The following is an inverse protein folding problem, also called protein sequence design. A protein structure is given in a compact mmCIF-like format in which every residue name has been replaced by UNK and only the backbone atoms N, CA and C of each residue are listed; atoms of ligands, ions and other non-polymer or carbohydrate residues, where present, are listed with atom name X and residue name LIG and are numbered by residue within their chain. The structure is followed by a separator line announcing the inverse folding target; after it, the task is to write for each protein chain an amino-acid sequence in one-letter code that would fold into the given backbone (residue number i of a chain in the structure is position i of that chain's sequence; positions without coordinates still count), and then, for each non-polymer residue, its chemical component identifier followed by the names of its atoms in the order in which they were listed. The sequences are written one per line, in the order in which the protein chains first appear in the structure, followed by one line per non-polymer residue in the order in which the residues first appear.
data_IF_929588778299
#
_entry.id   IF_929588778299
#
_cell.length_a   1.000
_cell.length_b   1.000
_cell.length_c   1.000
_cell.angle_alpha   90.00
_cell.angle_beta   90.00
_cell.angle_gamma   90.00
#
_symmetry.space_group_name_H-M   'P 1'
#
loop_
_entity.id
_entity.type
_entity.pdbx_description
1 polymer ?
#
# COMPACT_ATOMS: atom_id res chain seq x y z
N UNK A 1 -19.93 -48.24 28.68
CA UNK A 1 -18.76 -47.58 29.11
C UNK A 1 -18.28 -46.95 28.05
N UNK A 2 -18.95 -45.53 27.29
CA UNK A 2 -17.76 -44.95 26.81
C UNK A 2 -16.68 -44.31 26.85
N UNK A 3 -15.59 -44.78 26.92
CA UNK A 3 -14.44 -43.67 27.82
C UNK A 3 -14.12 -42.58 26.57
N UNK A 4 -14.48 -41.10 27.23
CA UNK A 4 -14.26 -39.87 26.90
C UNK A 4 -13.11 -39.56 26.54
N UNK A 5 -12.60 -39.56 25.28
CA UNK A 5 -11.26 -38.91 24.94
C UNK A 5 -10.81 -36.89 25.30
N UNK A 6 -10.38 -36.78 26.40
CA UNK A 6 -9.89 -35.89 26.86
C UNK A 6 -8.66 -35.63 26.26
N UNK A 7 -8.67 -34.70 25.05
CA UNK A 7 -7.81 -34.20 24.50
C UNK A 7 -7.31 -32.87 25.14
N UNK A 8 -6.21 -33.33 25.76
CA UNK A 8 -5.29 -32.62 26.23
C UNK A 8 -4.86 -31.13 25.40
N UNK A 9 -5.43 -29.79 26.44
CA UNK A 9 -5.65 -28.40 25.45
C UNK A 9 -3.91 -28.43 25.92
N UNK A 10 -3.23 -28.73 24.86
CA UNK A 10 -1.77 -28.06 24.71
C UNK A 10 -1.68 -25.82 24.65
N UNK A 11 -1.64 -25.42 25.92
CA UNK A 11 -1.40 -23.77 25.98
C UNK A 11 -0.47 -23.82 24.83
N UNK A 12 -0.88 -22.75 23.88
CA UNK A 12 -0.12 -22.14 23.27
C UNK A 12 0.73 -21.22 23.41
N UNK A 13 1.68 -21.49 22.75
CA UNK A 13 3.00 -20.29 23.49
C UNK A 13 2.58 -18.89 23.15
N UNK A 14 2.43 -17.98 24.39
CA UNK A 14 2.12 -16.37 24.48
C UNK A 14 3.69 -15.84 23.72
N UNK A 15 3.25 -15.43 22.36
CA UNK A 15 4.24 -14.56 22.04
C UNK A 15 4.39 -13.37 22.59
N UNK A 16 5.70 -12.79 23.21
CA UNK A 16 6.16 -11.77 24.89
C UNK A 16 6.01 -10.52 23.76
N UNK A 17 5.88 -10.57 22.57
CA UNK A 17 5.90 -9.36 22.22
C UNK A 17 4.51 -7.94 21.46
N UNK A 18 4.26 -7.08 21.43
CA UNK A 18 3.12 -6.74 20.97
C UNK A 18 2.73 -6.88 19.46
N UNK A 19 3.97 -6.99 18.88
CA UNK A 19 4.02 -7.20 17.00
C UNK A 19 5.02 -7.63 16.86
N UNK A 20 5.31 -8.76 15.44
CA UNK A 20 6.21 -9.64 15.08
C UNK A 20 7.26 -8.09 14.12
N UNK A 21 8.88 -8.36 14.48
CA UNK A 21 9.74 -7.41 14.42
C UNK A 21 10.13 -8.13 12.96
N UNK A 22 10.01 -9.16 12.36
CA UNK A 22 10.63 -9.09 11.36
C UNK A 22 9.23 -9.38 10.07
N UNK A 23 9.61 -8.49 9.02
CA UNK A 23 8.62 -8.71 7.53
C UNK A 23 8.00 -10.15 7.76
N UNK A 24 8.50 -11.15 7.36
CA UNK A 24 7.98 -12.62 7.12
C UNK A 24 6.90 -13.16 8.37
N UNK A 25 7.68 -12.46 9.67
CA UNK A 25 6.35 -12.97 10.74
C UNK A 25 5.27 -12.31 10.72
N UNK A 26 5.48 -10.73 10.33
CA UNK A 26 3.98 -9.65 10.08
C UNK A 26 3.24 -10.62 8.52
N UNK A 27 3.90 -10.61 7.76
CA UNK A 27 3.19 -11.20 6.78
C UNK A 27 3.31 -12.73 6.32
N UNK A 28 2.08 -13.57 7.60
CA UNK A 28 2.84 -14.92 7.63
C UNK A 28 1.47 -16.05 6.21
N UNK A 29 1.05 -15.11 5.12
CA UNK A 29 0.61 -15.45 4.14
C UNK A 29 1.63 -15.68 2.98
N UNK A 30 2.60 -15.35 3.23
CA UNK A 30 3.80 -15.39 2.07
C UNK A 30 4.36 -17.27 2.72
N UNK A 31 3.92 -17.59 4.04
CA UNK A 31 4.03 -18.52 4.42
C UNK A 31 2.74 -19.98 4.79
N UNK A 32 1.90 -19.93 3.67
CA UNK A 32 0.95 -20.63 3.81
C UNK A 32 1.23 -22.03 4.61
N UNK A 33 2.09 -22.73 4.34
CA UNK A 33 2.66 -24.22 4.69
C UNK A 33 2.24 -23.98 5.95
N UNK A 34 3.50 -22.88 6.92
CA UNK A 34 3.74 -22.67 8.31
C UNK A 34 2.71 -22.21 8.74
N UNK A 35 1.44 -21.53 8.48
CA UNK A 35 0.77 -20.53 9.15
C UNK A 35 -0.75 -20.78 9.16
N UNK A 36 -1.33 -21.89 8.19
CA UNK A 36 -2.46 -21.69 7.65
C UNK A 36 -3.86 -22.20 9.21
N UNK A 37 -3.44 -23.11 9.88
CA UNK A 37 -4.17 -23.22 11.00
C UNK A 37 -4.08 -21.08 12.04
N UNK A 38 -3.62 -20.54 11.86
CA UNK A 38 -3.36 -19.40 12.35
C UNK A 38 -4.57 -18.55 11.47
N UNK A 39 -4.17 -18.25 10.14
CA UNK A 39 -5.00 -17.71 9.55
C UNK A 39 -6.19 -18.03 9.59
N UNK A 40 -6.65 -19.54 9.72
CA UNK A 40 -7.88 -19.85 9.63
C UNK A 40 -8.99 -19.49 10.94
N UNK A 41 -8.25 -19.58 12.07
CA UNK A 41 -8.55 -19.50 13.41
C UNK A 41 -8.96 -17.61 13.47
N UNK A 42 -8.02 -17.07 12.97
CA UNK A 42 -8.04 -15.37 12.57
C UNK A 42 -9.29 -15.15 11.92
N UNK A 43 -9.37 -15.61 10.68
CA UNK A 43 -10.69 -15.44 9.92
C UNK A 43 -11.88 -16.07 10.80
N UNK A 44 -12.05 -17.46 11.26
CA UNK A 44 -12.88 -17.52 11.85
C UNK A 44 -13.83 -17.00 13.05
N UNK A 45 -12.79 -15.61 13.56
CA UNK A 45 -13.46 -14.49 14.60
C UNK A 45 -13.71 -13.52 13.69
N UNK A 46 -13.51 -13.53 12.73
CA UNK A 46 -13.74 -12.05 11.72
C UNK A 46 -12.55 -11.30 12.03
N UNK A 47 -11.64 -11.53 12.32
CA UNK A 47 -10.46 -10.64 12.13
C UNK A 47 -9.42 -10.77 10.93
N UNK A 48 -8.86 -9.72 10.21
CA UNK A 48 -8.40 -10.04 9.63
C UNK A 48 -6.66 -10.25 10.26
N UNK A 49 -5.86 -12.01 9.77
CA UNK A 49 -4.67 -11.67 10.32
C UNK A 49 -3.98 -11.64 9.81
N UNK A 50 -2.73 -11.08 10.86
CA UNK A 50 -1.51 -9.96 10.42
C UNK A 50 -0.96 -10.78 9.67
N UNK A 51 -1.23 -10.02 8.10
CA UNK A 51 -0.56 -9.99 6.74
C UNK A 51 -1.51 -10.63 5.77
N UNK A 52 -2.70 -10.98 5.93
CA UNK A 52 -3.66 -11.28 4.86
C UNK A 52 -3.77 -9.90 4.56
N UNK A 53 -3.93 -9.25 3.75
CA UNK A 53 -4.43 -8.38 2.90
C UNK A 53 -6.24 -8.59 2.76
N UNK A 54 -7.10 -8.34 3.49
CA UNK A 54 -8.44 -8.36 3.38
C UNK A 54 -8.92 -7.19 2.91
N UNK A 55 -9.54 -6.78 1.73
CA UNK A 55 -9.61 -5.28 1.55
C UNK A 55 -11.21 -4.80 2.15
N UNK A 56 -10.87 -3.35 2.36
CA UNK A 56 -11.40 -2.90 2.99
C UNK A 56 -13.07 -2.68 2.59
N UNK A 57 -13.95 -2.70 3.23
CA UNK A 57 -15.48 -2.47 2.72
C UNK A 57 -15.99 -2.94 1.37
N UNK A 58 -15.12 -4.20 1.26
CA UNK A 58 -15.83 -4.71 0.57
C UNK A 58 -17.30 -4.77 0.00
N UNK A 59 -17.84 -5.57 1.22
CA UNK A 59 -19.56 -5.50 1.43
C UNK A 59 -20.09 -4.01 1.33
N UNK A 60 -19.64 -3.06 1.66
CA UNK A 60 -20.40 -1.61 1.32
C UNK A 60 -20.28 -1.24 -0.22
N UNK A 61 -19.04 -1.54 -1.04
CA UNK A 61 -19.14 -1.25 -1.98
C UNK A 61 -19.84 -2.11 -2.80
N UNK A 62 -19.57 -3.32 -3.02
CA UNK A 62 -20.69 -4.56 -3.68
C UNK A 62 -22.15 -3.95 -3.64
N UNK A 63 -22.26 -3.64 -1.97
CA UNK A 63 -23.72 -3.12 -1.89
C UNK A 63 -23.74 -1.47 -3.10
N UNK A 64 -23.23 -1.04 -2.71
CA UNK A 64 -23.34 0.27 -3.81
C UNK A 64 -23.17 -0.11 -5.32
N UNK A 65 -22.11 -0.75 -5.68
CA UNK A 65 -22.12 -1.04 -7.17
C UNK A 65 -23.22 -1.67 -7.82
N UNK A 66 -23.94 -2.58 -6.94
CA UNK A 66 -25.08 -3.33 -7.63
C UNK A 66 -24.77 -4.44 -9.15
N UNK A 67 -23.80 -4.71 -9.10
CA UNK A 67 -22.70 -5.35 -10.19
C UNK A 67 -23.74 -6.49 -10.71
N UNK A 68 -24.06 -6.64 -11.88
CA UNK A 68 -25.41 -7.51 -12.37
C UNK A 68 -24.18 -8.48 -13.31
N UNK A 69 -24.54 -9.93 -13.63
CA UNK A 69 -24.16 -10.58 -14.79
C UNK A 69 -23.94 -9.77 -16.16
N UNK A 70 -23.04 -10.47 -17.15
CA UNK A 70 -23.27 -9.14 -17.89
C UNK A 70 -22.44 -7.81 -18.73
N UNK A 71 -21.95 -7.23 -17.47
CA UNK A 71 -21.89 -6.15 -17.25
C UNK A 71 -20.17 -6.16 -17.03
N UNK A 72 -19.81 -4.60 -17.95
CA UNK A 72 -18.09 -5.18 -17.70
C UNK A 72 -17.77 -3.37 -16.85
N UNK A 73 -16.97 -4.24 -15.50
CA UNK A 73 -16.47 -3.52 -14.82
C UNK A 73 -14.50 -2.78 -15.04
N UNK A 74 -14.66 -1.28 -13.54
CA UNK A 74 -12.68 -1.61 -13.77
C UNK A 74 -12.73 -1.24 -12.83
N UNK A 75 -11.40 -1.45 -12.60
CA UNK A 75 -10.64 -1.64 -11.24
C UNK A 75 -9.69 -1.10 -11.06
N UNK A 76 -9.26 0.53 -11.07
CA UNK A 76 -8.64 1.11 -11.33
C UNK A 76 -6.95 0.77 -10.66
N UNK A 77 -7.39 0.22 -9.20
CA UNK A 77 -5.95 -0.20 -8.68
C UNK A 77 -5.90 -1.62 -7.54
N UNK A 78 -5.51 -2.45 -9.00
CA UNK A 78 -5.97 -3.98 -8.54
C UNK A 78 -5.34 -4.27 -7.29
N UNK A 79 -3.91 -3.45 -7.32
CA UNK A 79 -2.89 -3.99 -5.43
C UNK A 79 -3.34 -5.56 -5.39
N UNK A 80 -3.79 -5.82 -4.59
CA UNK A 80 -3.71 -7.42 -4.38
C UNK A 80 -4.62 -8.01 -4.97
N UNK A 81 -5.55 -7.55 -5.52
CA UNK A 81 -6.76 -8.27 -6.27
C UNK A 81 -7.96 -8.56 -4.93
N UNK A 82 -8.05 -8.28 -4.08
CA UNK A 82 -9.09 -8.57 -2.96
C UNK A 82 -10.75 -8.12 -3.75
N UNK A 83 -10.63 -6.39 -4.01
CA UNK A 83 -11.76 -6.21 -4.54
C UNK A 83 -11.75 -6.62 -6.12
N UNK A 84 -11.11 -6.65 -6.85
CA UNK A 84 -11.34 -7.42 -8.39
C UNK A 84 -11.91 -8.67 -8.37
N UNK A 85 -11.27 -9.62 -7.00
CA UNK A 85 -11.88 -10.95 -6.68
C UNK A 85 -13.17 -10.89 -6.28
N UNK A 86 -13.93 -9.71 -5.72
CA UNK A 86 -15.07 -9.93 -5.28
C UNK A 86 -16.26 -9.28 -6.01
N UNK A 87 -15.57 -8.67 -6.97
CA UNK A 87 -16.03 -8.36 -8.19
C UNK A 87 -16.92 -9.12 -9.06
N UNK A 88 -15.72 -9.45 -9.37
CA UNK A 88 -15.87 -11.28 -10.49
C UNK A 88 -17.34 -12.13 -9.91
N UNK A 89 -16.80 -12.57 -8.61
CA UNK A 89 -17.77 -13.01 -7.95
C UNK A 89 -19.45 -13.33 -8.57
N UNK A 90 -19.59 -11.06 -8.16
CA UNK A 90 -20.81 -11.27 -8.36
C UNK A 90 -20.87 -11.06 -10.20
N UNK A 91 -20.23 -10.82 -10.85
CA UNK A 91 -20.34 -11.23 -12.52
C UNK A 91 -21.16 -12.84 -12.66
N UNK A 92 -20.47 -13.57 -11.40
CA UNK A 92 -21.15 -14.93 -12.34
C UNK A 92 -20.48 -15.85 -13.33
N UNK A 93 -19.19 -15.27 -14.21
CA UNK A 93 -18.56 -15.84 -15.00
C UNK A 93 -19.23 -15.20 -16.28
N UNK A 94 -20.25 -13.97 -16.48
CA UNK A 94 -20.98 -13.90 -17.37
C UNK A 94 -20.55 -12.04 -17.00
N UNK A 95 -19.75 -11.25 -18.25
CA UNK A 95 -19.15 -10.44 -18.03
C UNK A 95 -17.80 -9.74 -18.17
N UNK A 96 -17.19 -8.85 -17.46
CA UNK A 96 -15.42 -8.93 -18.05
C UNK A 96 -14.95 -7.60 -17.48
N UNK A 97 -13.82 -7.93 -16.40
CA UNK A 97 -13.35 -7.02 -15.80
C UNK A 97 -11.81 -6.51 -16.13
N UNK A 98 -11.75 -5.44 -16.25
CA UNK A 98 -10.50 -4.52 -16.65
C UNK A 98 -10.02 -4.40 -15.46
N UNK A 99 -8.59 -4.34 -15.31
CA UNK A 99 -8.11 -3.92 -13.97
C UNK A 99 -6.21 -3.44 -14.52
N UNK A 100 -6.07 -2.19 -13.68
CA UNK A 100 -4.95 -1.50 -13.98
C UNK A 100 -4.10 -1.73 -12.70
N UNK A 101 -2.40 -1.65 -12.78
CA UNK A 101 -2.01 -1.93 -11.38
C UNK A 101 -0.66 -0.63 -12.10
N UNK A 102 -0.02 0.17 -11.31
CA UNK A 102 1.64 0.60 -11.96
C UNK A 102 2.59 0.12 -11.32
N UNK A 103 2.41 -1.04 -9.99
CA UNK A 103 3.39 -1.75 -9.65
C UNK A 103 3.23 -3.02 -10.06
N UNK A 104 4.75 -3.66 -10.86
CA UNK A 104 5.29 -4.65 -12.01
C UNK A 104 5.02 -5.78 -10.75
N UNK A 105 5.44 -5.67 -9.74
CA UNK A 105 5.96 -6.45 -9.06
C UNK A 105 4.52 -7.33 -8.62
N UNK A 106 3.62 -6.45 -8.12
CA UNK A 106 2.18 -6.56 -6.89
C UNK A 106 1.56 -7.26 -8.57
N UNK A 107 1.45 -6.08 -9.26
CA UNK A 107 0.44 -6.88 -10.46
C UNK A 107 0.58 -8.60 -10.78
N UNK A 108 1.91 -8.91 -11.22
CA UNK A 108 2.57 -9.96 -11.76
C UNK A 108 1.61 -10.85 -10.68
N UNK A 109 2.26 -10.64 -9.64
CA UNK A 109 2.13 -11.48 -8.27
C UNK A 109 -0.07 -12.18 -8.23
N UNK A 110 -0.55 -10.78 -8.64
CA UNK A 110 -2.10 -10.42 -8.48
C UNK A 110 -2.53 -11.43 -9.65
N UNK A 111 -2.03 -11.25 -10.48
CA UNK A 111 -2.59 -12.01 -12.13
C UNK A 111 -2.60 -13.52 -12.00
N UNK A 112 -0.82 -14.13 -11.62
CA UNK A 112 -1.19 -15.10 -10.89
C UNK A 112 -1.71 -15.85 -10.05
N UNK A 113 -2.35 -14.98 -9.14
CA UNK A 113 -2.83 -16.04 -8.01
C UNK A 113 -4.54 -15.82 -8.61
N UNK A 114 -4.76 -14.74 -9.51
CA UNK A 114 -6.71 -14.98 -9.91
C UNK A 114 -6.72 -15.73 -11.05
N UNK A 115 -5.84 -16.25 -11.70
CA UNK A 115 -5.48 -17.17 -12.39
C UNK A 115 -5.77 -18.44 -11.96
N UNK A 116 -4.73 -19.14 -10.99
CA UNK A 116 -4.81 -20.11 -10.11
C UNK A 116 -6.19 -20.12 -9.32
N UNK A 117 -6.81 -19.08 -9.22
CA UNK A 117 -8.55 -19.28 -8.59
C UNK A 117 -9.51 -19.48 -9.66
N UNK A 118 -8.89 -19.36 -11.07
CA UNK A 118 -10.16 -19.68 -12.44
C UNK A 118 -10.36 -18.70 -13.02
N UNK A 119 -9.92 -17.33 -12.87
CA UNK A 119 -10.06 -15.92 -13.50
C UNK A 119 -9.10 -15.96 -14.53
N UNK A 120 -9.72 -16.43 -15.65
CA UNK A 120 -8.23 -16.03 -17.01
C UNK A 120 -8.76 -15.23 -17.58
N UNK A 121 -8.04 -14.54 -18.56
CA UNK A 121 -8.40 -13.48 -19.86
C UNK A 121 -9.52 -13.52 -20.48
N UNK A 122 -10.36 -14.80 -20.29
CA UNK A 122 -12.04 -14.29 -20.66
C UNK A 122 -12.51 -13.75 -20.03
N UNK A 123 -12.66 -13.57 -18.73
CA UNK A 123 -13.69 -12.47 -17.99
C UNK A 123 -12.38 -11.23 -17.30
N UNK A 124 -11.06 -11.30 -17.03
CA UNK A 124 -10.20 -10.50 -16.26
C UNK A 124 -8.99 -10.01 -17.53
N UNK A 125 -9.01 -8.80 -17.69
CA UNK A 125 -8.08 -8.26 -18.14
C UNK A 125 -7.28 -7.13 -17.26
N UNK A 126 -5.68 -7.52 -17.35
CA UNK A 126 -4.74 -6.95 -16.31
C UNK A 126 -4.00 -6.39 -17.08
N UNK A 127 -3.89 -4.79 -17.17
CA UNK A 127 -2.69 -3.97 -17.56
C UNK A 127 -2.22 -3.19 -16.58
N UNK A 128 -0.98 -3.08 -16.81
CA UNK A 128 0.30 -2.89 -16.00
C UNK A 128 0.56 -1.52 -16.47
N UNK A 129 -0.41 -0.33 -16.51
CA UNK A 129 -0.54 0.89 -16.91
C UNK A 129 -1.08 1.89 -15.49
N UNK A 130 -0.49 3.28 -16.06
CA UNK A 130 -1.73 4.05 -15.10
C UNK A 130 -3.00 4.20 -15.03
N UNK A 131 -4.21 4.15 -14.11
CA UNK A 131 -5.48 4.61 -14.70
C UNK A 131 -5.84 5.90 -15.29
N UNK A 132 -4.83 7.02 -14.94
CA UNK A 132 -5.34 8.25 -15.93
C UNK A 132 -5.56 7.83 -17.57
N UNK A 133 -5.06 6.51 -17.85
CA UNK A 133 -5.48 6.34 -19.07
C UNK A 133 -6.78 5.38 -19.05
N UNK A 134 -7.52 5.84 -18.49
CA UNK A 134 -9.19 4.59 -18.38
C UNK A 134 -9.85 4.94 -19.60
N UNK A 135 -9.73 6.53 -20.14
CA UNK A 135 -10.50 6.70 -21.45
C UNK A 135 -9.68 5.70 -22.55
N UNK A 136 -8.91 5.91 -22.82
CA UNK A 136 -8.19 4.79 -23.59
C UNK A 136 -8.75 3.17 -23.64
N UNK A 137 -9.22 2.67 -22.38
CA UNK A 137 -9.57 1.28 -22.58
C UNK A 137 -10.79 1.91 -22.54
N UNK A 138 -11.78 2.84 -22.02
CA UNK A 138 -13.08 2.77 -22.39
C UNK A 138 -13.19 2.78 -23.43
N UNK A 139 -12.50 3.35 -24.35
CA UNK A 139 -12.73 3.96 -26.37
C UNK A 139 -12.47 1.98 -26.47
N UNK A 140 -12.14 1.42 -26.40
CA UNK A 140 -11.43 0.13 -26.52
C UNK A 140 -12.83 -0.92 -26.83
N UNK A 141 -13.82 -0.76 -25.27
CA UNK A 141 -14.20 -1.73 -24.85
C UNK A 141 -15.41 -1.30 -25.05
N UNK A 142 -15.88 0.01 -25.30
CA UNK A 142 -17.54 0.45 -25.86
C UNK A 142 -17.78 1.19 -24.01
N UNK A 143 -16.70 1.15 -22.67
CA UNK A 143 -17.55 2.04 -21.35
C UNK A 143 -16.83 0.99 -20.29
N UNK A 144 -17.62 1.36 -19.18
CA UNK A 144 -17.67 0.39 -17.64
C UNK A 144 -19.31 0.69 -17.51
N UNK A 145 -19.47 -0.12 -16.52
CA UNK A 145 -20.69 -0.32 -16.07
C UNK A 145 -20.70 0.51 -14.72
N UNK A 146 -19.78 -0.37 -14.22
CA UNK A 146 -19.10 0.07 -12.91
C UNK A 146 -17.91 0.12 -12.40
N UNK A 147 -17.12 1.02 -11.67
CA UNK A 147 -15.75 1.65 -11.93
C UNK A 147 -15.13 1.82 -10.16
N UNK A 148 -14.31 1.09 -10.16
CA UNK A 148 -13.58 1.39 -8.52
C UNK A 148 -12.31 1.89 -8.54
N UNK A 149 -11.74 2.74 -7.71
CA UNK A 149 -10.58 3.28 -7.26
C UNK A 149 -10.84 3.15 -5.47
N UNK A 150 -9.31 2.36 -5.04
CA UNK A 150 -9.23 2.21 -3.90
C UNK A 150 -7.45 2.46 -3.78
N UNK A 151 -7.89 4.11 -3.79
CA UNK A 151 -6.48 4.72 -4.02
C UNK A 151 -5.94 4.70 -2.88
N UNK A 152 -4.19 4.50 -3.02
CA UNK A 152 -3.41 4.52 -1.70
C UNK A 152 -2.14 3.63 -2.06
N UNK A 153 -1.31 3.51 -1.08
CA UNK A 153 -0.45 2.38 -0.84
C UNK A 153 -0.53 0.91 0.12
N UNK A 154 -0.63 -0.12 0.12
CA UNK A 154 -0.69 -1.13 0.72
C UNK A 154 -0.02 -0.88 2.00
N UNK A 155 -0.38 -1.92 3.07
CA UNK A 155 0.89 -2.10 4.77
C UNK A 155 1.86 -2.68 3.80
N UNK A 156 2.17 -3.55 2.94
CA UNK A 156 2.80 -4.57 2.38
C UNK A 156 4.40 -3.71 1.72
N UNK A 157 3.45 -2.69 0.70
CA UNK A 157 4.34 -1.45 0.03
C UNK A 157 5.53 -0.68 1.44
N UNK A 158 4.28 -0.02 2.07
CA UNK A 158 5.06 0.65 3.33
C UNK A 158 5.72 -0.22 4.14
N UNK A 159 5.75 -1.34 4.49
CA UNK A 159 6.83 -2.16 5.28
C UNK A 159 7.51 -2.83 4.68
N UNK A 160 8.16 -2.42 3.18
CA UNK A 160 8.99 -2.96 2.32
C UNK A 160 10.19 -2.14 2.15
N UNK A 161 11.61 -2.39 2.60
CA UNK A 161 12.55 -1.40 2.88
C UNK A 161 12.96 -0.79 1.74
N UNK A 162 12.87 -1.65 0.74
CA UNK A 162 13.78 -1.48 -0.39
C UNK A 162 12.88 -0.04 -1.68
N UNK A 163 11.50 0.05 -1.45
CA UNK A 163 10.58 0.54 -1.50
C UNK A 163 10.85 2.07 -1.15
N UNK A 164 11.40 2.77 0.08
CA UNK A 164 11.65 3.43 1.23
C UNK A 164 10.23 4.18 1.28
N UNK A 165 9.05 3.73 1.58
CA UNK A 165 7.54 4.23 1.87
C UNK A 165 7.80 4.87 3.45
N UNK A 166 8.60 4.19 4.04
CA UNK A 166 8.66 3.84 5.37
C UNK A 166 9.79 4.66 6.27
N UNK A 167 9.53 5.49 7.10
CA UNK A 167 10.59 6.02 8.10
C UNK A 167 11.01 5.78 8.85
N UNK A 168 10.38 4.44 9.00
CA UNK A 168 10.99 3.46 10.48
C UNK A 168 12.63 2.69 10.35
N UNK A 169 12.54 2.47 9.09
CA UNK A 169 13.40 1.23 9.14
C UNK A 169 14.39 2.16 7.48
N UNK A 170 15.79 2.18 7.64
CA UNK A 170 16.65 2.90 6.41
C UNK A 170 16.60 2.28 5.22
N UNK A 171 16.37 2.65 4.57
CA UNK A 171 16.30 2.45 2.98
C UNK A 171 16.80 3.60 1.88
N UNK A 172 16.42 3.12 0.79
CA UNK A 172 16.39 4.32 -0.56
C UNK A 172 15.62 4.85 -0.48
N UNK A 173 15.76 6.57 -0.64
CA UNK A 173 14.93 7.02 -0.62
C UNK A 173 13.83 7.46 -1.90
N UNK A 174 13.20 6.16 -2.45
CA UNK A 174 12.68 5.94 -3.56
C UNK A 174 11.37 6.47 -3.59
N UNK A 175 10.20 6.09 -3.03
CA UNK A 175 8.96 6.23 -2.95
C UNK A 175 8.20 6.19 -4.29
N UNK A 176 8.33 5.18 -5.07
CA UNK A 176 7.68 4.88 -6.75
C UNK A 176 7.18 3.60 -6.35
N UNK A 177 6.29 3.39 -6.95
CA UNK A 177 5.21 2.08 -6.62
C UNK A 177 5.53 1.64 -8.15
N UNK A 178 5.83 2.00 -9.27
CA UNK A 178 6.71 1.57 -10.45
C UNK A 178 8.19 2.29 -10.38
N UNK A 179 9.32 1.03 -9.40
CA UNK A 179 10.96 1.94 -9.31
C UNK A 179 11.82 2.12 -10.80
N UNK A 180 10.92 1.35 -11.88
CA UNK A 180 11.25 1.22 -13.60
C UNK A 180 10.86 2.59 -14.32
N UNK A 181 10.24 2.99 -13.86
CA UNK A 181 10.19 4.49 -14.23
C UNK A 181 9.79 6.14 -13.28
N UNK A 182 10.03 6.64 -14.15
CA UNK A 182 9.97 8.18 -13.13
C UNK A 182 11.47 8.66 -12.62
N UNK A 183 11.72 9.40 -11.66
CA UNK A 183 12.65 9.75 -11.32
C UNK A 183 12.14 9.82 -9.82
N UNK A 184 13.50 9.14 -8.96
CA UNK A 184 13.14 8.73 -7.15
C UNK A 184 12.87 10.40 -6.56
N UNK A 185 12.66 10.14 -5.07
CA UNK A 185 12.38 11.19 -4.72
C UNK A 185 13.48 11.41 -4.21
N UNK A 186 14.48 10.99 -4.09
CA UNK A 186 15.94 11.71 -3.65
C UNK A 186 16.16 12.23 -4.65
N UNK A 187 16.12 11.74 -6.12
CA UNK A 187 16.31 12.24 -7.08
C UNK A 187 15.77 13.89 -7.36
N UNK A 188 14.33 14.18 -6.85
CA UNK A 188 14.11 14.92 -6.89
C UNK A 188 14.13 15.89 -5.87
N UNK A 189 14.37 15.62 -4.83
CA UNK A 189 14.99 16.27 -3.91
C UNK A 189 16.31 16.88 -4.38
N UNK A 190 16.99 16.57 -5.04
CA UNK A 190 18.33 17.11 -5.49
C UNK A 190 18.01 18.30 -6.37
N UNK A 191 16.88 18.51 -7.26
CA UNK A 191 16.14 19.30 -8.61
C UNK A 191 15.72 20.27 -7.77
N UNK A 192 14.90 20.06 -6.95
CA UNK A 192 13.60 20.88 -6.66
C UNK A 192 14.08 22.66 -6.19
N UNK A 193 13.40 23.21 -5.95
CA UNK A 193 13.27 24.92 -5.41
C UNK A 193 12.58 24.75 -4.44
N UNK A 194 13.04 25.64 -2.88
CA UNK A 194 12.51 25.44 -2.05
C UNK A 194 10.96 26.03 -1.72
N UNK A 195 11.02 26.92 -2.79
CA UNK A 195 9.20 27.27 -3.26
C UNK A 195 8.33 26.30 -3.70
N UNK A 196 9.26 25.58 -4.81
CA UNK A 196 8.45 24.09 -4.90
C UNK A 196 8.27 23.08 -3.91
N UNK A 197 9.39 22.75 -2.94
CA UNK A 197 8.99 21.81 -2.24
C UNK A 197 8.14 22.32 -0.84
N UNK A 198 8.23 23.48 -0.11
CA UNK A 198 7.09 23.86 0.50
C UNK A 198 6.07 24.24 0.15
N UNK A 199 5.79 24.59 -1.33
CA UNK A 199 3.94 24.07 -2.04
C UNK A 199 3.88 22.96 -1.96
N UNK A 200 4.39 22.04 -2.94
CA UNK A 200 3.76 20.33 -2.48
C UNK A 200 4.16 20.07 -1.02
N UNK A 201 4.94 20.32 0.06
CA UNK A 201 4.46 19.85 1.47
C UNK A 201 3.17 20.16 1.77
N UNK A 202 2.60 21.61 1.31
CA UNK A 202 1.24 22.11 1.96
C UNK A 202 0.33 21.68 1.14
N UNK A 203 0.23 21.56 0.33
CA UNK A 203 -0.56 21.54 -0.88
C UNK A 203 -1.16 19.81 -1.01
N UNK A 204 -0.04 19.05 -1.09
CA UNK A 204 -0.31 17.19 -0.99
C UNK A 204 -0.40 16.83 0.32
N UNK A 205 0.11 17.50 1.29
CA UNK A 205 -0.34 16.76 2.94
C UNK A 205 -0.51 17.67 3.85
N UNK A 206 -1.50 19.03 3.82
CA UNK A 206 -1.57 19.99 4.72
C UNK A 206 -0.43 20.08 6.08
N UNK A 207 0.81 19.83 5.48
CA UNK A 207 2.12 19.87 6.47
C UNK A 207 2.68 21.72 7.32
N UNK A 208 2.48 21.72 8.61
CA UNK A 208 2.63 22.99 9.05
C UNK A 208 3.75 23.94 8.95
N UNK A 209 4.97 22.85 8.70
CA UNK A 209 5.67 23.29 8.66
C UNK A 209 6.85 23.28 7.61
N UNK A 210 5.67 23.36 6.29
CA UNK A 210 6.69 23.42 4.91
C UNK A 210 7.64 24.54 4.56
N UNK A 211 7.33 25.14 4.90
CA UNK A 211 8.48 26.43 4.98
C UNK A 211 9.88 26.12 5.70
N UNK A 212 9.89 25.94 7.34
CA UNK A 212 11.14 25.18 7.69
C UNK A 212 11.64 23.92 7.02
N UNK A 213 10.76 22.99 6.59
CA UNK A 213 11.43 21.89 6.02
C UNK A 213 11.96 22.04 4.67
N UNK A 214 11.19 23.03 3.92
CA UNK A 214 11.84 23.30 3.21
C UNK A 214 13.25 23.56 2.65
N UNK A 215 13.51 24.56 3.64
CA UNK A 215 14.33 25.31 3.91
C UNK A 215 15.85 24.32 4.46
N UNK A 216 15.20 23.88 5.76
CA UNK A 216 16.33 22.71 5.88
C UNK A 216 16.81 21.82 4.75
N UNK A 217 15.95 20.98 4.19
CA UNK A 217 16.28 20.29 3.07
C UNK A 217 16.86 20.72 1.80
N UNK A 218 16.61 21.62 1.66
CA UNK A 218 17.30 22.35 0.49
C UNK A 218 18.76 23.15 0.49
N UNK A 219 19.01 23.47 1.96
CA UNK A 219 20.28 24.17 2.80
C UNK A 219 20.91 22.30 2.82
N UNK A 220 20.73 21.73 3.40
CA UNK A 220 21.71 19.93 3.44
C UNK A 220 22.31 20.03 1.99
N UNK A 221 21.04 19.90 0.98
CA UNK A 221 21.17 19.55 -0.14
C UNK A 221 22.69 20.56 -1.20
N UNK A 222 22.08 21.58 -0.72
CA UNK A 222 23.20 22.95 -1.06
C UNK A 222 24.74 22.77 -0.54
N UNK A 223 24.71 22.46 0.36
CA UNK A 223 26.15 21.62 1.48
C UNK A 223 26.68 20.22 1.13
N UNK A 224 26.18 19.81 0.28
CA UNK A 224 26.65 19.00 -0.84
C UNK A 224 26.33 17.54 0.21
N UNK A 225 25.32 17.65 0.77
CA UNK A 225 24.24 16.27 1.79
C UNK A 225 23.54 15.71 1.15
N UNK A 226 23.76 14.81 -0.11
CA UNK A 226 22.72 13.85 -0.73
C UNK A 226 21.43 13.51 0.67
N UNK A 227 20.41 13.53 0.26
CA UNK A 227 19.68 12.93 1.13
C UNK A 227 18.54 11.60 -0.06
N UNK A 228 19.36 10.90 0.07
CA UNK A 228 19.46 9.42 -0.46
C UNK A 228 18.73 8.33 0.54
N UNK A 229 18.56 8.38 1.72
CA UNK A 229 17.57 7.37 2.53
C UNK A 229 16.53 7.86 2.97
N UNK A 230 16.31 6.93 3.76
CA UNK A 230 14.57 7.58 4.46
C UNK A 230 15.31 7.74 5.65
N UNK A 231 15.94 7.58 6.36
CA UNK A 231 16.60 7.77 7.65
C UNK A 231 17.81 8.96 7.58
N UNK A 232 18.04 9.45 6.30
CA UNK A 232 18.58 10.85 6.29
C UNK A 232 17.24 11.93 5.97
N UNK A 233 16.56 11.62 5.50
CA UNK A 233 15.32 12.55 5.29
C UNK A 233 14.70 12.54 6.76
N UNK A 234 14.72 11.66 7.42
CA UNK A 234 14.33 11.54 9.11
C UNK A 234 14.95 12.58 9.89
N UNK A 235 16.56 12.83 9.74
CA UNK A 235 17.01 13.13 10.22
C UNK A 235 17.51 14.81 10.30
N UNK A 236 17.19 15.18 9.03
CA UNK A 236 17.06 16.48 8.07
C UNK A 236 15.55 16.90 9.32
N UNK A 237 13.90 16.07 9.11
CA UNK A 237 13.04 16.69 9.89
C UNK A 237 13.00 16.88 11.24
N UNK A 238 13.85 15.75 12.00
CA UNK A 238 14.05 15.88 13.38
C UNK A 238 14.79 17.55 13.67
N UNK A 239 16.22 17.38 12.67
CA UNK A 239 17.05 18.73 13.19
C UNK A 239 16.13 19.99 12.60
N UNK A 240 15.39 20.08 11.49
CA UNK A 240 14.49 21.41 11.35
C UNK A 240 13.22 21.86 12.55
N UNK A 241 12.98 20.96 13.20
CA UNK A 241 11.81 20.75 14.20
C UNK A 241 12.82 20.99 15.73
N UNK A 242 14.02 20.86 15.63
CA UNK A 242 14.44 20.87 16.99
C UNK A 242 14.16 21.97 18.42
N UNK A 243 13.52 23.54 17.74
CA UNK A 243 12.66 24.65 18.18
C UNK A 243 11.99 24.31 19.05
N UNK A 244 11.21 22.94 18.35
CA UNK A 244 10.03 22.74 19.22
C UNK A 244 10.13 21.91 20.99
N UNK A 245 8.78 21.96 21.91
CA UNK A 245 8.93 22.26 22.82
C UNK A 245 9.45 20.20 23.23
N UNK A 246 10.16 19.94 24.29
CA UNK A 246 10.74 18.03 24.02
C UNK A 246 9.43 17.79 24.19
N UNK A 247 7.90 17.55 25.06
CA UNK A 247 6.97 16.98 25.18
C UNK A 247 6.11 17.07 23.94
N UNK A 248 6.39 17.70 22.93
CA UNK A 248 5.85 17.76 21.92
C UNK A 248 6.19 17.24 20.49
N UNK A 249 7.61 17.58 20.94
CA UNK A 249 8.51 17.00 19.68
C UNK A 249 8.31 15.39 18.90
N UNK A 250 8.35 14.57 19.83
CA UNK A 250 8.37 12.95 19.11
C UNK A 250 7.17 12.87 18.54
N UNK A 251 5.96 13.35 19.16
CA UNK A 251 4.61 12.99 18.58
C UNK A 251 4.62 13.69 16.78
N UNK A 252 4.79 15.38 17.35
CA UNK A 252 4.93 16.60 15.43
C UNK A 252 5.86 15.95 14.84
N UNK A 253 7.30 15.30 15.06
CA UNK A 253 8.20 14.81 14.20
C UNK A 253 7.66 13.27 13.68
N UNK A 254 6.70 13.06 13.84
CA UNK A 254 6.38 11.87 13.49
C UNK A 254 5.26 11.79 12.75
N UNK A 255 4.40 12.95 13.07
CA UNK A 255 3.71 13.15 11.98
C UNK A 255 4.09 14.19 10.74
N UNK A 256 4.56 14.75 11.21
CA UNK A 256 5.51 15.68 9.90
C UNK A 256 6.61 14.91 9.34
N UNK A 257 7.05 13.60 9.31
CA UNK A 257 7.66 12.13 8.74
C UNK A 257 6.42 11.84 7.95
N UNK A 258 5.71 11.58 7.99
CA UNK A 258 4.35 10.71 7.86
C UNK A 258 3.80 12.04 6.68
N UNK A 259 3.73 13.22 6.90
CA UNK A 259 3.20 14.19 5.81
C UNK A 259 4.22 14.46 5.15
N UNK A 260 5.23 14.53 5.33
CA UNK A 260 6.56 14.97 4.15
C UNK A 260 6.96 13.75 3.35
N UNK A 261 6.52 12.66 3.56
CA UNK A 261 6.91 11.52 2.81
C UNK A 261 5.55 11.12 1.84
N UNK A 262 3.83 11.54 2.37
CA UNK A 262 3.34 11.42 1.41
C UNK A 262 3.28 12.69 0.75
N UNK A 263 3.72 13.51 0.91
CA UNK A 263 3.92 14.43 -0.24
C UNK A 263 5.15 14.71 -1.02
N UNK A 264 5.67 13.51 -0.94
CA UNK A 264 6.64 13.47 -1.77
C UNK A 264 6.59 12.14 -3.22
N UNK A 265 5.88 11.03 -2.73
CA UNK A 265 4.72 10.15 -2.98
C UNK A 265 3.79 10.90 -4.14
N UNK A 266 3.19 11.63 -4.26
CA UNK A 266 2.00 12.18 -4.65
C UNK A 266 3.02 12.75 -5.74
#
# INVERSE_FOLDING_TARGET
MEQENQAQHKRRVRYKGKYPKKFEEKYKELQPEKYQDTVQHVIRKGNTPAGMHISIMVKEILDFLQIQPGETGFDATLGYGGHTKAMLECLHGDGHMYATDVDPEESAKTKKRLEELGYGEDILSIRLQNFCTIDEIAKEVGGFDFILADLGVSSMQIDNPKRGFSFKVDGPLDLRLNQEKGISAAERLDTISREELAGMLYENSDEPYCEELAKAITEEIRRGNRIDTTTKLRRVIERALDFLPEKEKQETVKKTCQRTFQALRI
#
